data_IF_274379828796
#
_entry.id   IF_274379828796
#
_cell.length_a   1.000
_cell.length_b   1.000
_cell.length_c   1.000
_cell.angle_alpha   90.00
_cell.angle_beta   90.00
_cell.angle_gamma   90.00
#
_symmetry.space_group_name_H-M   'P 1'
#
loop_
_entity.id
_entity.type
_entity.pdbx_description
1 polymer ?
#
# COMPACT_ATOMS: atom_id res chain seq x y z
N UNK A 1 40.42 -6.22 -21.51
CA UNK A 1 39.34 -6.83 -20.78
C UNK A 1 38.70 -5.76 -20.09
N UNK A 2 37.47 -5.39 -20.71
CA UNK A 2 36.27 -4.50 -20.06
C UNK A 2 35.01 -5.13 -19.20
N UNK A 3 35.03 -5.12 -18.41
CA UNK A 3 34.18 -5.72 -16.90
C UNK A 3 32.77 -5.17 -17.10
N UNK A 4 32.20 -5.72 -17.73
CA UNK A 4 30.58 -5.70 -18.21
C UNK A 4 29.66 -5.35 -17.27
N UNK A 5 28.56 -4.38 -18.08
CA UNK A 5 28.21 -3.40 -16.72
C UNK A 5 27.22 -4.08 -15.87
N UNK A 6 27.38 -4.38 -14.53
CA UNK A 6 26.09 -5.08 -13.52
C UNK A 6 24.98 -4.96 -13.30
N UNK A 7 24.04 -5.77 -14.11
CA UNK A 7 22.57 -6.00 -14.10
C UNK A 7 22.05 -4.57 -13.15
N UNK A 8 22.12 -3.38 -13.28
CA UNK A 8 21.17 -2.52 -12.51
C UNK A 8 19.78 -3.52 -12.26
N UNK A 9 19.33 -3.38 -11.01
CA UNK A 9 17.69 -3.93 -11.02
C UNK A 9 16.99 -3.42 -11.76
N UNK A 10 16.27 -4.00 -13.37
CA UNK A 10 15.44 -2.87 -14.07
C UNK A 10 14.20 -2.68 -13.16
N UNK A 11 14.08 -1.22 -12.67
CA UNK A 11 13.13 -0.42 -12.34
C UNK A 11 12.20 -0.82 -13.10
N UNK A 12 10.84 -1.51 -13.03
CA UNK A 12 10.03 -1.55 -13.78
C UNK A 12 9.32 -0.41 -14.53
N UNK A 13 10.22 0.56 -15.26
CA UNK A 13 9.63 1.59 -15.70
C UNK A 13 7.85 1.41 -16.38
N UNK A 14 6.79 1.52 -16.16
CA UNK A 14 5.26 1.16 -16.78
C UNK A 14 4.29 0.63 -16.06
N UNK A 15 4.70 -0.20 -15.29
CA UNK A 15 3.70 -0.93 -14.73
C UNK A 15 3.49 -0.12 -13.39
N UNK A 16 2.07 0.39 -13.88
CA UNK A 16 0.89 1.04 -13.14
C UNK A 16 0.78 0.57 -12.28
N UNK A 17 0.71 0.95 -10.87
CA UNK A 17 0.38 0.26 -9.00
C UNK A 17 -0.84 -0.15 -9.02
N UNK A 18 -2.05 0.21 -10.15
CA UNK A 18 -3.45 -0.02 -10.37
C UNK A 18 -3.09 -1.21 -10.58
N UNK A 19 -2.02 -2.16 -11.22
CA UNK A 19 -2.59 -3.52 -11.69
C UNK A 19 -1.41 -4.02 -10.45
N UNK A 20 -0.88 -3.47 -9.82
CA UNK A 20 -0.07 -4.44 -8.97
C UNK A 20 -0.61 -5.39 -8.61
N UNK A 21 0.36 -6.66 -8.26
CA UNK A 21 -0.24 -7.92 -7.81
C UNK A 21 -0.09 -8.12 -5.74
N UNK A 22 -0.57 -8.65 -5.34
CA UNK A 22 -0.38 -8.60 -3.84
C UNK A 22 0.98 -8.36 -3.43
N UNK A 23 1.34 -9.88 -4.08
CA UNK A 23 2.84 -9.66 -4.00
C UNK A 23 3.82 -8.72 -4.07
N UNK A 24 3.60 -7.94 -5.56
CA UNK A 24 4.18 -6.40 -5.80
C UNK A 24 3.75 -5.58 -4.61
N UNK A 25 2.97 -5.57 -4.15
CA UNK A 25 2.11 -4.35 -3.31
C UNK A 25 3.22 -4.54 -1.77
N UNK A 26 3.03 -6.26 -1.37
CA UNK A 26 3.76 -6.19 -0.47
C UNK A 26 4.94 -6.03 0.07
N UNK A 27 6.05 -6.16 -1.31
CA UNK A 27 7.50 -5.92 -1.53
C UNK A 27 7.48 -4.69 -1.51
N UNK A 28 6.77 -3.49 -2.13
CA UNK A 28 6.64 -2.21 -1.76
C UNK A 28 6.77 -1.28 -0.62
N UNK A 29 6.35 -2.25 0.35
CA UNK A 29 5.98 -1.47 1.89
C UNK A 29 7.11 -1.93 2.80
N UNK A 30 6.83 -0.38 3.42
CA UNK A 30 7.80 -0.62 5.15
C UNK A 30 7.51 -1.92 5.60
N UNK A 31 8.18 -2.92 6.41
CA UNK A 31 7.76 -3.79 7.40
C UNK A 31 6.70 -3.76 8.00
N UNK A 32 6.54 -2.27 8.56
CA UNK A 32 5.23 -2.17 9.57
C UNK A 32 3.94 -1.97 8.62
N UNK A 33 3.52 -1.52 7.98
CA UNK A 33 2.86 -1.86 6.43
C UNK A 33 2.69 -3.08 5.70
N UNK A 34 4.08 -3.91 5.95
CA UNK A 34 3.47 -4.76 5.07
C UNK A 34 2.92 -6.02 6.06
N UNK A 35 3.09 -5.80 7.79
CA UNK A 35 2.68 -6.67 8.53
C UNK A 35 1.17 -6.34 8.62
N UNK A 36 0.58 -4.72 8.62
CA UNK A 36 -0.51 -4.46 8.30
C UNK A 36 -1.36 -4.89 7.62
N UNK A 37 -0.94 -4.97 6.01
CA UNK A 37 -1.49 -5.68 4.29
C UNK A 37 -1.71 -6.83 4.95
N UNK A 38 -0.90 -7.67 5.58
CA UNK A 38 -1.09 -9.14 6.07
C UNK A 38 -2.24 -9.47 6.70
N UNK A 39 -2.41 -8.48 7.54
CA UNK A 39 -3.70 -8.97 8.55
C UNK A 39 -4.83 -8.74 7.70
N UNK A 40 -4.61 -7.51 7.02
CA UNK A 40 -6.18 -7.29 6.23
C UNK A 40 -6.02 -8.25 5.34
N UNK A 41 -5.21 -8.64 4.29
CA UNK A 41 -5.52 -9.38 3.76
C UNK A 41 -5.78 -10.62 3.80
N UNK A 42 -5.64 -11.29 5.22
CA UNK A 42 -6.04 -12.33 5.22
C UNK A 42 -7.77 -12.52 6.32
N UNK A 43 -8.02 -10.94 6.44
CA UNK A 43 -9.24 -10.87 7.08
C UNK A 43 -10.01 -11.11 5.81
N UNK A 44 -9.40 -10.31 4.91
CA UNK A 44 -10.32 -9.60 3.89
C UNK A 44 -10.72 -11.19 2.87
N UNK A 45 -9.63 -12.15 2.74
CA UNK A 45 -9.74 -13.54 2.26
C UNK A 45 -10.98 -14.03 2.99
N UNK A 46 -10.57 -14.34 4.69
CA UNK A 46 -11.21 -14.97 5.29
C UNK A 46 -12.94 -14.59 5.18
N UNK A 47 -13.48 -13.40 5.15
CA UNK A 47 -14.41 -12.95 4.77
C UNK A 47 -15.23 -13.49 3.21
N UNK A 48 -14.40 -13.23 2.67
CA UNK A 48 -14.77 -13.75 1.18
C UNK A 48 -14.71 -14.92 0.61
N UNK A 49 -14.37 -16.19 1.55
CA UNK A 49 -14.39 -17.45 1.70
C UNK A 49 -15.50 -17.85 2.29
N UNK A 50 -16.13 -17.13 3.59
CA UNK A 50 -17.36 -17.13 4.18
C UNK A 50 -18.74 -16.89 3.22
N UNK A 51 -18.45 -15.50 2.54
CA UNK A 51 -19.72 -14.87 1.85
C UNK A 51 -19.73 -14.82 0.11
N UNK A 52 -18.74 -15.68 -0.06
CA UNK A 52 -18.23 -15.65 -1.81
C UNK A 52 -18.66 -14.46 -2.32
N UNK A 53 -17.95 -13.70 -2.11
CA UNK A 53 -17.75 -12.12 -2.21
C UNK A 53 -16.31 -11.72 -2.14
N UNK A 54 -16.20 -11.74 -3.23
CA UNK A 54 -14.47 -11.16 -3.84
C UNK A 54 -14.49 -9.66 -4.01
N UNK A 55 -15.13 -9.19 -4.07
CA UNK A 55 -15.05 -7.70 -4.38
C UNK A 55 -14.50 -7.07 -2.73
N UNK A 56 -14.52 -7.63 -1.78
CA UNK A 56 -13.83 -7.30 -0.17
C UNK A 56 -12.10 -6.99 -0.79
N UNK A 57 -11.63 -8.62 -1.00
CA UNK A 57 -10.05 -8.57 -1.54
C UNK A 57 -9.79 -7.79 -2.63
N UNK A 58 -10.80 -7.15 -3.45
CA UNK A 58 -10.65 -6.22 -4.80
C UNK A 58 -10.14 -4.99 -4.11
N UNK A 59 -10.92 -4.39 -3.07
CA UNK A 59 -11.09 -3.19 -2.48
C UNK A 59 -9.98 -3.38 -1.36
N UNK A 60 -9.08 -4.12 -0.68
CA UNK A 60 -8.61 -4.41 0.24
C UNK A 60 -7.15 -4.34 -0.82
N UNK A 61 -6.72 -5.25 -2.08
CA UNK A 61 -5.76 -4.63 -2.81
C UNK A 61 -5.56 -2.83 -3.61
N UNK A 62 -6.86 -2.81 -3.92
CA UNK A 62 -6.19 -1.39 -4.12
C UNK A 62 -6.68 -0.22 -3.39
N UNK A 63 -7.11 -0.38 -2.37
CA UNK A 63 -6.42 0.66 -1.10
C UNK A 63 -4.72 0.23 -1.09
N UNK A 64 -4.25 -1.01 -0.49
CA UNK A 64 -3.05 -1.08 -0.33
C UNK A 64 -1.96 -0.54 -1.64
N UNK A 65 -2.49 -0.62 -3.43
CA UNK A 65 -2.16 -0.23 -4.62
C UNK A 65 -1.71 1.14 -4.52
N UNK A 66 -2.40 1.50 -3.78
CA UNK A 66 -2.68 3.51 -3.48
C UNK A 66 -1.17 3.53 -2.35
N UNK A 67 -1.38 2.82 -1.55
CA UNK A 67 0.13 3.14 -0.39
C UNK A 67 1.54 2.54 -0.83
N UNK A 68 1.65 1.64 -1.78
CA UNK A 68 2.45 1.42 -2.18
C UNK A 68 2.98 2.39 -3.82
N UNK A 69 2.60 2.80 -4.23
CA UNK A 69 2.58 3.66 -4.97
C UNK A 69 3.33 5.11 -3.71
N UNK A 70 2.36 5.53 -3.06
CA UNK A 70 3.08 6.66 -1.85
C UNK A 70 4.75 6.67 -2.04
N UNK A 71 4.75 5.28 -1.29
CA UNK A 71 5.89 4.48 -1.00
C UNK A 71 7.01 4.50 -2.34
N UNK A 72 6.41 4.43 -3.26
CA UNK A 72 7.20 4.51 -4.26
C UNK A 72 7.74 5.21 -4.98
N UNK A 73 6.82 6.54 -5.09
CA UNK A 73 6.92 8.27 -5.09
C UNK A 73 7.91 8.69 -3.95
N UNK A 74 7.74 8.38 -2.91
CA UNK A 74 8.49 9.17 -1.60
C UNK A 74 9.78 8.54 -0.97
N UNK A 75 10.74 7.60 -1.87
CA UNK A 75 11.37 7.27 -1.87
C UNK A 75 11.95 5.71 -1.26
N UNK A 76 10.97 5.21 -1.61
CA UNK A 76 10.80 3.88 -0.50
C UNK A 76 10.22 3.84 0.74
N UNK A 77 10.74 3.04 1.56
CA UNK A 77 9.87 2.66 3.11
C UNK A 77 10.61 4.17 4.32
N UNK A 78 11.42 4.50 3.55
CA UNK A 78 11.77 5.53 4.56
C UNK A 78 11.19 7.17 4.50
N UNK A 79 11.21 7.16 3.21
CA UNK A 79 10.46 8.81 2.78
C UNK A 79 9.02 8.38 2.88
N UNK A 80 8.09 7.12 2.69
CA UNK A 80 7.12 6.79 3.43
C UNK A 80 6.63 6.95 5.00
N UNK A 81 7.82 6.37 5.77
CA UNK A 81 7.73 7.02 7.19
C UNK A 81 7.64 8.43 7.46
N UNK A 82 8.55 9.36 7.01
CA UNK A 82 8.33 10.66 7.08
C UNK A 82 6.93 11.25 6.27
N UNK A 83 6.28 10.75 5.35
CA UNK A 83 5.07 11.21 4.87
C UNK A 83 4.26 11.08 5.90
N UNK A 84 4.26 9.78 6.72
CA UNK A 84 3.23 9.17 7.44
C UNK A 84 3.37 9.64 8.97
N UNK A 85 4.24 10.20 9.21
CA UNK A 85 4.68 11.43 10.38
C UNK A 85 4.08 12.52 10.09
N UNK A 86 4.61 13.39 8.96
CA UNK A 86 3.96 14.49 9.02
C UNK A 86 2.46 14.58 8.79
N UNK A 87 1.90 13.54 8.17
CA UNK A 87 0.49 13.87 8.06
C UNK A 87 -0.11 13.36 9.44
N UNK A 88 0.84 12.22 10.57
CA UNK A 88 0.39 12.37 11.70
C UNK A 88 0.05 13.60 12.31
N UNK A 89 1.35 14.22 12.84
CA UNK A 89 1.33 15.40 12.98
C UNK A 89 0.69 16.51 13.04
N UNK A 90 0.12 16.81 11.39
CA UNK A 90 -0.66 17.66 10.60
C UNK A 90 -2.33 17.52 11.36
N UNK A 91 -2.40 15.84 11.29
CA UNK A 91 -3.48 15.68 12.01
C UNK A 91 -3.88 16.34 13.08
N UNK A 92 -2.43 16.26 14.32
CA UNK A 92 -2.69 16.58 15.42
C UNK A 92 -2.69 18.22 15.52
N UNK A 93 -2.04 18.72 15.12
CA UNK A 93 -2.34 20.36 15.03
C UNK A 93 -3.07 21.07 14.07
N UNK A 94 -4.24 20.01 13.51
CA UNK A 94 -5.28 20.66 12.92
C UNK A 94 -4.57 21.54 11.15
N UNK A 95 -3.73 20.97 10.98
CA UNK A 95 -3.11 21.67 9.73
C UNK A 95 -3.47 20.70 8.78
N UNK A 96 -4.08 21.42 7.84
CA UNK A 96 -4.72 20.69 6.36
C UNK A 96 -3.58 19.99 5.12
N UNK A 97 -3.78 18.83 5.63
CA UNK A 97 -2.94 18.12 4.70
C UNK A 97 -4.30 17.51 3.57
N UNK A 98 -4.00 18.16 2.34
CA UNK A 98 -5.10 17.60 1.28
C UNK A 98 -5.88 16.28 1.48
N UNK A 99 -7.07 16.06 1.39
CA UNK A 99 -8.18 14.85 1.96
C UNK A 99 -7.48 13.94 1.03
N UNK A 100 -6.80 12.58 1.79
CA UNK A 100 -6.09 11.95 0.69
C UNK A 100 -7.46 10.81 0.57
N UNK A 101 -7.83 10.66 -0.88
CA UNK A 101 -8.96 9.25 -1.11
C UNK A 101 -8.98 8.40 0.12
N UNK A 102 -10.81 8.25 0.35
CA UNK A 102 -10.77 7.34 1.45
C UNK A 102 -10.14 5.96 1.77
N UNK A 103 -8.92 6.26 3.04
CA UNK A 103 -7.86 5.40 3.56
C UNK A 103 -8.46 4.64 4.25
N UNK A 104 -8.79 3.55 4.10
CA UNK A 104 -8.92 2.12 4.55
C UNK A 104 -10.32 2.26 5.67
N UNK A 105 -10.53 3.45 6.54
CA UNK A 105 -12.05 3.37 7.51
C UNK A 105 -13.26 3.10 6.93
N UNK A 106 -13.36 3.56 5.53
CA UNK A 106 -14.41 3.25 4.56
C UNK A 106 -14.42 1.30 4.47
N UNK A 107 -13.16 0.72 4.03
CA UNK A 107 -13.12 -0.67 3.63
C UNK A 107 -13.64 -1.22 5.15
N UNK A 108 -13.01 -0.89 6.23
CA UNK A 108 -13.46 -1.48 7.36
C UNK A 108 -14.91 -1.35 7.72
N UNK A 109 -15.41 -0.50 7.39
CA UNK A 109 -17.17 -0.27 7.55
C UNK A 109 -17.35 -1.00 6.35
N UNK A 110 -16.62 -1.27 5.55
CA UNK A 110 -17.98 -2.37 4.42
C UNK A 110 -17.08 -3.90 5.19
N UNK A 111 -16.34 -3.77 5.98
CA UNK A 111 -15.91 -5.21 6.26
C UNK A 111 -16.73 -5.69 7.58
N UNK A 112 -17.54 -4.61 8.41
CA UNK A 112 -17.63 -4.63 9.81
C UNK A 112 -16.14 -5.04 10.91
N UNK A 113 -15.37 -4.15 10.34
CA UNK A 113 -13.98 -4.21 11.39
C UNK A 113 -13.49 -2.76 12.23
#
# INVERSE_FOLDING_TARGET
MSAAPTPEPSRPAGRTWSDASPAEVRAALAPESAAEFDAQWRAALGRAAETYDLAVVHACLDAWRRVARVTATAGGADGYRAVREQVTTALETGATVGRPPAPWREVRVQLGL
#
